data_IF_338667467170
#
_entry.id   IF_338667467170
#
_cell.length_a   1.000
_cell.length_b   1.000
_cell.length_c   1.000
_cell.angle_alpha   90.00
_cell.angle_beta   90.00
_cell.angle_gamma   90.00
#
_symmetry.space_group_name_H-M   'P 1'
#
loop_
_entity.id
_entity.type
_entity.pdbx_description
1 polymer ?
#
# COMPACT_ATOMS: atom_id res chain seq x y z
N UNK A 1 -21.36 1.59 7.36
CA UNK A 1 -21.24 0.38 8.03
C UNK A 1 -19.79 0.48 8.74
N UNK A 2 -19.92 0.52 10.25
CA UNK A 2 -18.97 0.59 11.14
C UNK A 2 -18.02 -0.33 11.33
N UNK A 3 -18.07 -1.30 10.62
CA UNK A 3 -17.08 -2.44 9.87
C UNK A 3 -15.63 -2.24 9.41
N UNK A 4 -15.63 -0.82 8.43
CA UNK A 4 -14.46 -0.69 7.84
C UNK A 4 -13.46 0.61 8.35
N UNK A 5 -13.83 0.61 10.40
CA UNK A 5 -13.05 1.56 10.59
C UNK A 5 -12.45 0.83 12.36
N UNK A 6 -11.79 -0.88 12.16
CA UNK A 6 -10.75 -1.14 13.19
C UNK A 6 -9.94 -2.11 12.43
N UNK A 7 -8.91 -1.46 11.59
CA UNK A 7 -7.91 -1.82 11.77
C UNK A 7 -6.80 -1.49 12.78
N UNK A 8 -6.80 -3.08 13.76
CA UNK A 8 -6.22 -2.41 15.01
C UNK A 8 -4.74 -2.39 14.70
N UNK A 9 -3.88 -1.74 15.55
CA UNK A 9 -2.47 -1.60 15.24
C UNK A 9 -1.70 -3.15 15.00
N UNK A 10 -2.08 -4.28 15.93
CA UNK A 10 -1.71 -5.49 15.69
C UNK A 10 -2.28 -5.96 14.43
N UNK A 11 -3.20 -5.89 13.92
CA UNK A 11 -4.32 -6.12 12.61
C UNK A 11 -2.59 -6.07 11.44
N UNK A 12 -2.88 -4.61 11.60
CA UNK A 12 -1.79 -3.59 10.49
C UNK A 12 -0.68 -4.67 10.73
N UNK A 13 0.48 -4.45 12.07
CA UNK A 13 1.55 -5.46 12.10
C UNK A 13 1.34 -6.49 11.99
N UNK A 14 0.76 -7.84 11.85
CA UNK A 14 0.18 -9.10 11.39
C UNK A 14 0.32 -8.73 10.17
N UNK A 15 -0.57 -8.06 9.19
CA UNK A 15 -0.45 -7.97 7.68
C UNK A 15 1.29 -7.37 7.28
N UNK A 16 1.47 -6.65 7.67
CA UNK A 16 3.22 -6.25 7.57
C UNK A 16 4.19 -7.63 7.56
N UNK A 17 3.97 -8.17 9.19
CA UNK A 17 5.18 -9.57 8.76
C UNK A 17 4.48 -10.37 8.20
N UNK A 18 3.04 -10.66 7.98
CA UNK A 18 2.59 -11.76 6.75
C UNK A 18 2.05 -11.10 5.39
N UNK A 19 3.09 -9.99 5.03
CA UNK A 19 2.52 -9.63 3.87
C UNK A 19 3.22 -10.54 2.55
N UNK A 20 4.11 -11.16 2.53
CA UNK A 20 4.84 -11.82 1.60
C UNK A 20 4.03 -13.37 1.44
N UNK A 21 3.55 -13.90 2.58
CA UNK A 21 2.35 -14.69 2.51
C UNK A 21 0.98 -14.38 2.06
N UNK A 22 0.30 -13.54 2.55
CA UNK A 22 -0.59 -13.12 2.08
C UNK A 22 -0.99 -12.50 0.36
N UNK A 23 0.69 -12.27 -0.29
CA UNK A 23 0.43 -11.82 -1.24
C UNK A 23 1.03 -12.74 -2.04
N UNK A 24 1.44 -13.71 -1.44
CA UNK A 24 1.63 -14.92 -2.60
C UNK A 24 0.77 -15.76 -2.99
N UNK A 25 -0.57 -15.59 -2.19
CA UNK A 25 -1.65 -16.77 -2.04
C UNK A 25 -2.76 -15.98 -3.01
N UNK A 26 -2.88 -13.97 -2.86
CA UNK A 26 -3.57 -13.43 -4.05
C UNK A 26 -3.35 -13.40 -5.44
N UNK A 27 -4.90 -13.91 -5.99
CA UNK A 27 -4.36 -13.35 -7.55
C UNK A 27 -3.97 -12.05 -8.25
N UNK A 28 -4.19 -11.84 -9.50
CA UNK A 28 -3.25 -10.62 -9.94
C UNK A 28 -4.54 -9.42 -9.82
N UNK A 29 -5.85 -9.91 -9.51
CA UNK A 29 -6.66 -8.74 -9.50
C UNK A 29 -6.85 -8.47 -7.76
N UNK A 30 -6.31 -9.33 -7.11
CA UNK A 30 -6.35 -8.56 -5.35
C UNK A 30 -5.25 -8.19 -5.04
N UNK A 31 -4.06 -8.56 -5.93
CA UNK A 31 -2.75 -7.53 -5.66
C UNK A 31 -3.44 -6.28 -6.09
N UNK A 32 -3.24 -6.21 -7.58
CA UNK A 32 -3.87 -4.95 -8.14
C UNK A 32 -4.56 -3.89 -6.95
N UNK A 33 -5.75 -4.88 -6.55
CA UNK A 33 -6.31 -3.83 -5.67
C UNK A 33 -5.76 -3.21 -4.08
N UNK A 34 -4.97 -4.65 -3.39
CA UNK A 34 -3.91 -4.01 -2.27
C UNK A 34 -3.39 -2.66 -2.67
N UNK A 35 -2.46 -2.67 -3.69
CA UNK A 35 -1.32 -1.70 -3.87
C UNK A 35 -1.92 -0.72 -4.34
N UNK A 36 -3.05 -0.88 -5.19
CA UNK A 36 -3.87 0.37 -5.16
C UNK A 36 -4.93 1.15 -4.15
N UNK A 37 -5.40 0.51 -3.02
CA UNK A 37 -5.36 1.06 -1.97
C UNK A 37 -4.30 1.47 -1.19
N UNK A 38 -2.84 1.12 -1.23
CA UNK A 38 -1.82 1.61 -0.37
C UNK A 38 -1.03 2.76 -0.99
N UNK A 39 -1.38 2.98 -2.37
CA UNK A 39 -0.88 4.40 -2.63
C UNK A 39 -1.85 5.50 -2.52
N UNK A 40 -1.19 6.59 -2.20
CA UNK A 40 -1.64 7.78 -1.62
C UNK A 40 -1.29 8.64 -2.99
N UNK A 41 -0.34 8.75 -3.83
CA UNK A 41 0.19 9.73 -4.51
C UNK A 41 1.12 8.77 -5.58
N UNK A 42 0.93 9.57 -7.21
CA UNK A 42 2.24 8.81 -7.89
C UNK A 42 2.49 10.36 -8.91
N UNK A 43 3.96 10.50 -8.58
CA UNK A 43 4.25 11.43 -9.49
C UNK A 43 4.87 11.17 -11.05
N UNK A 44 4.54 11.72 -12.15
CA UNK A 44 5.32 11.26 -13.53
C UNK A 44 5.97 12.69 -13.75
N UNK A 45 7.21 12.68 -14.45
CA UNK A 45 7.91 13.82 -15.79
C UNK A 45 7.04 13.54 -16.58
N UNK A 46 6.97 15.13 -17.08
CA UNK A 46 5.89 15.28 -18.01
C UNK A 46 6.42 14.96 -19.38
N UNK A 47 7.90 14.52 -19.42
CA UNK A 47 8.62 13.78 -20.77
C UNK A 47 9.30 12.54 -19.61
N UNK A 48 9.05 11.75 -21.12
CA UNK A 48 9.79 10.16 -20.95
C UNK A 48 11.42 10.47 -20.44
N UNK A 49 11.94 9.71 -19.80
CA UNK A 49 13.07 10.57 -19.30
C UNK A 49 13.96 9.31 -19.94
N UNK A 50 15.52 9.79 -20.09
CA UNK A 50 16.37 8.98 -21.33
C UNK A 50 16.74 7.44 -20.93
N UNK A 51 15.95 7.05 -19.55
CA UNK A 51 16.44 5.49 -19.12
C UNK A 51 15.18 4.85 -20.00
N UNK A 52 13.81 5.51 -20.39
CA UNK A 52 12.56 5.38 -20.36
C UNK A 52 11.82 5.47 -19.31
N UNK A 53 11.91 5.87 -18.49
CA UNK A 53 11.16 6.22 -16.86
C UNK A 53 10.12 7.21 -17.01
N UNK A 54 8.63 7.53 -16.64
CA UNK A 54 8.28 8.08 -16.51
C UNK A 54 7.73 8.46 -15.16
N UNK A 55 7.47 7.19 -14.49
CA UNK A 55 8.05 7.21 -13.04
C UNK A 55 8.80 8.00 -12.13
N UNK A 56 8.40 8.89 -11.61
CA UNK A 56 8.92 10.37 -10.33
C UNK A 56 9.13 8.98 -9.22
N UNK A 57 8.25 9.61 -8.59
CA UNK A 57 7.74 9.06 -7.36
C UNK A 57 6.28 8.09 -7.20
N UNK A 58 6.46 7.27 -6.03
CA UNK A 58 5.00 6.36 -5.50
C UNK A 58 4.75 6.89 -3.61
N UNK A 59 3.90 8.03 -3.54
CA UNK A 59 3.67 7.84 -1.96
C UNK A 59 2.56 6.80 -1.77
N UNK A 60 3.25 5.66 -0.79
CA UNK A 60 2.34 4.89 -0.07
C UNK A 60 2.02 5.48 1.50
N UNK A 61 0.88 5.21 1.80
CA UNK A 61 -0.34 5.47 2.60
C UNK A 61 -0.51 4.09 3.01
N UNK A 62 0.77 3.89 4.20
CA UNK A 62 0.38 2.70 5.14
C UNK A 62 -0.87 3.38 5.97
N UNK A 63 -1.86 2.31 6.53
CA UNK A 63 -2.34 2.69 7.52
C UNK A 63 -1.48 2.71 8.54
N UNK A 64 -0.93 3.61 8.97
CA UNK A 64 -0.32 4.07 10.29
C UNK A 64 -1.32 4.55 11.13
N UNK A 65 -1.30 3.25 12.30
CA UNK A 65 -2.72 3.87 13.39
C UNK A 65 -1.74 4.79 14.57
N UNK A 66 -2.19 6.36 14.65
CA UNK A 66 -1.61 7.43 15.21
C UNK A 66 -1.98 6.86 16.65
N UNK A 67 -2.56 5.72 17.26
CA UNK A 67 -2.76 5.89 18.61
C UNK A 67 -1.73 4.30 18.63
N UNK A 68 -1.02 4.89 19.72
CA UNK A 68 -0.45 3.91 20.87
C UNK A 68 0.98 3.31 20.04
N UNK A 69 2.11 3.72 19.99
CA UNK A 69 3.55 3.70 20.11
C UNK A 69 3.91 4.47 21.67
N UNK A 70 3.36 3.82 22.89
CA UNK A 70 3.75 4.11 24.20
C UNK A 70 4.37 2.99 24.71
#
# INVERSE_FOLDING_TARGET
TIEAEKLTGDNIYKVLIYFDKLYKVMNDVERRQLITALISEIQVYEEKQPNGQWLKSITFKLPIIEENLN
#
